data_IF_000867344781
#
_entry.id   IF_000867344781
#
_cell.length_a   1.000
_cell.length_b   1.000
_cell.length_c   1.000
_cell.angle_alpha   90.00
_cell.angle_beta   90.00
_cell.angle_gamma   90.00
#
_symmetry.space_group_name_H-M   'P 1'
#
loop_
_entity.id
_entity.type
_entity.pdbx_description
1 polymer ?
#
# COMPACT_ATOMS: atom_id res chain seq x y z
N UNK A 1 -35.04 -20.12 -4.12
CA UNK A 1 -33.53 -19.88 -4.48
C UNK A 1 -33.20 -18.50 -4.36
N UNK A 2 -32.85 -18.57 -2.97
CA UNK A 2 -32.69 -17.03 -2.26
C UNK A 2 -30.90 -16.25 -3.11
N UNK A 3 -30.77 -15.50 -4.47
CA UNK A 3 -29.80 -15.04 -3.81
C UNK A 3 -29.16 -13.91 -3.08
N UNK A 4 -28.41 -14.50 -2.49
CA UNK A 4 -27.52 -13.45 -1.11
C UNK A 4 -26.85 -12.54 -1.81
N UNK A 5 -27.20 -11.04 -2.03
CA UNK A 5 -26.43 -10.28 -2.39
C UNK A 5 -25.20 -10.45 -1.28
N UNK A 6 -23.91 -10.48 -1.82
CA UNK A 6 -22.46 -9.95 -0.89
C UNK A 6 -22.02 -8.95 -1.62
N UNK A 7 -21.97 -7.92 -0.26
CA UNK A 7 -21.62 -6.21 -0.48
C UNK A 7 -19.78 -6.73 -0.65
N UNK A 8 -18.94 -6.29 -1.49
CA UNK A 8 -17.59 -6.42 -1.44
C UNK A 8 -17.18 -4.59 -1.18
N UNK A 9 -16.45 -4.57 0.19
CA UNK A 9 -15.71 -3.59 0.19
C UNK A 9 -14.47 -3.75 0.28
N UNK A 10 -13.69 -3.38 -0.37
CA UNK A 10 -12.40 -3.93 -0.37
C UNK A 10 -11.47 -2.82 1.12
N UNK A 11 -11.11 -3.98 2.12
CA UNK A 11 -10.41 -3.35 3.58
C UNK A 11 -9.22 -3.72 3.45
N UNK A 12 -8.31 -3.23 2.98
CA UNK A 12 -6.51 -3.56 3.19
C UNK A 12 -6.61 -3.39 4.98
N UNK A 13 -6.49 -5.11 5.32
CA UNK A 13 -6.31 -5.17 6.44
C UNK A 13 -4.95 -5.08 6.96
N UNK A 14 -4.89 -4.14 7.73
CA UNK A 14 -3.73 -3.68 8.59
C UNK A 14 -3.66 -4.89 9.98
N UNK A 15 -3.17 -5.68 10.21
CA UNK A 15 -3.63 -6.45 11.60
C UNK A 15 -2.44 -5.91 12.66
N UNK A 16 -3.14 -4.31 13.21
CA UNK A 16 -2.87 -4.39 14.76
C UNK A 16 -3.06 -4.74 15.22
N UNK A 17 -2.39 -6.40 16.17
CA UNK A 17 -3.13 -7.41 17.34
C UNK A 17 -2.19 -6.47 18.51
N UNK A 18 -3.13 -5.68 18.65
CA UNK A 18 -3.46 -5.86 20.20
C UNK A 18 -3.97 -6.71 21.07
N UNK A 19 -3.27 -7.06 22.29
CA UNK A 19 -3.42 -8.45 23.21
C UNK A 19 -4.87 -8.48 23.21
N UNK A 20 -5.65 -9.58 23.24
CA UNK A 20 -6.51 -10.22 23.69
C UNK A 20 -7.09 -9.96 25.00
N UNK A 21 -7.67 -9.31 25.32
CA UNK A 21 -8.36 -8.88 26.89
C UNK A 21 -9.75 -8.72 26.78
N UNK A 22 -10.68 -10.03 26.44
CA UNK A 22 -12.03 -9.55 26.61
C UNK A 22 -12.58 -8.96 27.88
N UNK A 23 -13.50 -8.38 27.82
CA UNK A 23 -13.88 -7.44 29.03
C UNK A 23 -15.20 -6.92 28.49
N UNK A 24 -16.52 -7.44 28.34
CA UNK A 24 -17.76 -6.74 28.25
C UNK A 24 -17.37 -5.39 29.21
N UNK A 25 -18.02 -4.68 28.66
CA UNK A 25 -18.68 -3.69 29.31
C UNK A 25 -19.69 -3.15 28.45
N UNK A 26 -20.61 -2.95 29.18
CA UNK A 26 -22.41 -2.52 28.46
C UNK A 26 -22.41 -1.02 28.71
N UNK A 27 -22.94 -0.28 27.71
CA UNK A 27 -23.41 0.86 28.04
C UNK A 27 -22.57 2.29 27.99
N UNK A 28 -22.41 2.97 26.87
CA UNK A 28 -22.55 4.40 26.62
C UNK A 28 -22.51 4.81 25.40
N UNK A 29 -24.04 5.21 25.17
CA UNK A 29 -24.47 5.87 23.74
C UNK A 29 -24.13 7.51 23.66
N UNK A 30 -22.89 7.78 23.77
CA UNK A 30 -22.26 8.66 24.07
C UNK A 30 -21.77 9.27 21.60
N UNK A 31 -23.05 9.54 21.30
CA UNK A 31 -22.45 9.74 19.97
C UNK A 31 -21.52 10.99 20.08
N UNK A 32 -20.52 11.18 20.38
CA UNK A 32 -19.39 12.26 19.76
C UNK A 32 -18.85 11.96 18.01
N UNK A 33 -19.64 12.60 17.13
CA UNK A 33 -19.56 12.97 15.70
C UNK A 33 -18.51 13.58 15.70
N UNK A 34 -17.10 12.74 15.86
CA UNK A 34 -16.13 14.01 15.39
C UNK A 34 -15.86 14.01 14.70
N UNK A 35 -16.32 15.02 13.72
CA UNK A 35 -16.10 15.63 11.93
C UNK A 35 -14.81 15.52 12.09
N UNK A 36 -14.65 14.44 11.09
CA UNK A 36 -13.12 14.03 10.70
C UNK A 36 -12.85 15.28 10.18
N UNK A 37 -11.75 16.13 10.19
CA UNK A 37 -10.76 17.29 9.78
C UNK A 37 -10.90 16.97 8.24
N UNK A 38 -11.42 16.92 7.53
CA UNK A 38 -10.71 17.48 5.94
C UNK A 38 -9.86 18.67 6.04
N UNK A 39 -8.49 18.31 5.72
CA UNK A 39 -7.28 19.09 5.35
C UNK A 39 -7.47 19.75 3.96
N UNK A 40 -7.80 20.96 3.57
CA UNK A 40 -7.70 21.37 2.62
C UNK A 40 -6.29 21.57 1.90
N UNK A 41 -5.93 20.77 1.12
CA UNK A 41 -4.98 21.48 0.20
C UNK A 41 -5.19 22.74 -0.75
N UNK A 42 -4.29 23.35 0.05
CA UNK A 42 -4.28 25.27 -1.30
C UNK A 42 -3.96 24.55 -2.44
N UNK A 43 -4.32 24.86 -3.61
CA UNK A 43 -3.85 24.69 -5.42
C UNK A 43 -2.54 24.72 -5.90
N UNK A 44 -1.37 24.81 -4.38
CA UNK A 44 -0.09 24.85 -4.73
C UNK A 44 0.99 23.95 -3.61
N UNK A 45 -0.84 23.02 -3.29
CA UNK A 45 0.07 21.66 -2.55
C UNK A 45 0.91 22.28 -0.87
N UNK A 46 0.28 23.52 -0.47
CA UNK A 46 1.54 24.00 0.59
C UNK A 46 0.84 23.12 2.45
N UNK A 47 0.00 22.43 1.93
CA UNK A 47 -0.80 21.97 3.10
C UNK A 47 -0.15 20.69 3.27
N UNK A 48 0.90 20.07 4.48
CA UNK A 48 1.11 19.35 4.45
C UNK A 48 0.92 18.30 5.19
N UNK A 49 0.59 16.85 4.54
CA UNK A 49 -0.20 15.82 4.39
C UNK A 49 0.19 15.29 5.97
N UNK A 50 1.65 15.37 6.24
CA UNK A 50 2.09 15.03 7.10
C UNK A 50 2.09 15.63 8.58
N UNK A 51 1.34 16.92 8.24
CA UNK A 51 0.34 17.58 9.84
C UNK A 51 -1.08 16.47 9.98
N UNK A 52 -1.57 15.53 9.42
CA UNK A 52 -2.81 14.81 10.07
C UNK A 52 -2.71 14.39 11.08
N UNK A 53 -3.16 14.72 11.78
CA UNK A 53 -3.63 13.83 13.24
C UNK A 53 -4.19 12.12 13.26
N UNK A 54 -4.02 11.30 14.05
CA UNK A 54 -4.51 9.92 14.04
C UNK A 54 -5.99 9.86 13.65
N UNK A 55 -7.12 11.15 13.78
CA UNK A 55 -8.02 10.90 13.21
C UNK A 55 -8.44 11.23 11.76
N UNK A 56 -7.31 12.11 11.24
CA UNK A 56 -7.21 13.30 10.70
C UNK A 56 -7.37 12.42 9.30
N UNK A 57 -7.66 13.03 7.93
CA UNK A 57 -7.45 12.57 6.70
C UNK A 57 -7.62 13.75 5.81
N UNK A 58 -6.74 13.94 4.40
CA UNK A 58 -7.00 14.45 3.62
C UNK A 58 -7.61 13.76 2.33
N UNK A 59 -8.06 14.97 1.69
CA UNK A 59 -8.91 14.32 0.22
C UNK A 59 -8.32 15.75 -1.21
N UNK A 60 -8.11 14.60 -1.93
CA UNK A 60 -7.35 15.28 -3.54
C UNK A 60 -8.02 14.85 -4.39
N UNK A 61 -8.55 14.82 -4.89
CA UNK A 61 -10.04 14.76 -6.05
C UNK A 61 -10.06 13.04 -5.46
N UNK A 62 -10.02 12.07 -5.86
CA UNK A 62 -10.18 10.92 -5.89
C UNK A 62 -9.74 10.01 -4.90
N UNK A 63 -8.28 10.75 -4.14
CA UNK A 63 -7.48 10.35 -3.46
C UNK A 63 -8.02 10.80 -2.18
N UNK A 64 -7.56 9.69 -1.05
CA UNK A 64 -7.50 10.23 0.48
C UNK A 64 -6.25 10.04 1.07
N UNK A 65 -5.83 10.23 2.01
CA UNK A 65 -4.68 10.12 2.67
C UNK A 65 -4.90 10.45 3.81
N UNK A 66 -4.69 9.35 4.68
CA UNK A 66 -5.36 8.74 6.27
C UNK A 66 -3.95 8.62 6.96
N UNK A 67 -3.02 9.14 8.32
CA UNK A 67 -2.83 8.87 9.38
C UNK A 67 -3.23 7.66 9.51
N UNK A 68 -2.49 6.19 9.73
CA UNK A 68 -3.15 4.88 10.22
C UNK A 68 -1.84 4.74 11.63
N UNK A 69 -0.85 5.32 11.81
CA UNK A 69 -0.07 5.03 12.78
C UNK A 69 0.93 6.06 12.95
N UNK A 70 1.56 5.97 13.84
CA UNK A 70 3.02 6.85 13.81
C UNK A 70 3.78 6.75 12.54
N UNK A 71 4.12 7.60 11.76
CA UNK A 71 5.13 8.08 10.61
C UNK A 71 4.48 6.73 9.52
N UNK A 72 3.12 6.63 9.86
CA UNK A 72 2.30 5.17 8.22
C UNK A 72 1.45 6.34 8.10
N UNK A 73 1.22 6.16 7.09
CA UNK A 73 0.25 6.89 6.12
C UNK A 73 -0.44 6.35 5.13
N UNK A 74 -1.74 6.09 5.28
CA UNK A 74 -2.58 4.93 3.95
C UNK A 74 -2.57 6.09 2.80
N UNK A 75 -2.75 5.85 2.11
CA UNK A 75 -2.80 6.23 0.49
C UNK A 75 -4.13 5.73 -0.37
N UNK A 76 -5.17 6.04 -0.38
CA UNK A 76 -6.29 5.38 -0.62
C UNK A 76 -6.51 5.98 -2.31
N UNK A 77 -6.92 5.12 -3.57
CA UNK A 77 -7.38 5.70 -4.65
C UNK A 77 -8.44 5.73 -4.73
N UNK A 78 -9.52 5.48 -3.51
CA UNK A 78 -11.05 5.92 -3.73
C UNK A 78 -11.19 4.68 -5.28
N UNK A 79 -12.54 5.39 -4.92
CA UNK A 79 -13.78 4.46 -6.13
C UNK A 79 -13.44 4.99 -7.91
N UNK A 80 -12.91 3.99 -8.77
CA UNK A 80 -12.53 4.87 -9.82
C UNK A 80 -13.06 4.21 -10.77
N UNK A 81 -13.82 4.82 -12.06
CA UNK A 81 -14.52 4.53 -13.30
C UNK A 81 -12.70 3.99 -14.06
N UNK A 82 -12.61 3.12 -14.04
CA UNK A 82 -11.87 2.92 -15.14
C UNK A 82 -12.24 2.33 -16.60
N UNK A 83 -11.73 3.12 -17.23
CA UNK A 83 -11.92 2.90 -18.87
C UNK A 83 -12.14 1.43 -19.16
N UNK A 84 -13.06 0.87 -19.58
CA UNK A 84 -13.01 -0.91 -20.43
C UNK A 84 -12.81 -1.74 -19.04
N UNK A 85 -13.04 -1.28 -17.42
CA UNK A 85 -12.90 -2.06 -16.87
C UNK A 85 -14.61 -2.54 -16.61
N UNK A 86 -14.25 -4.07 -15.18
CA UNK A 86 -15.73 -4.43 -14.95
C UNK A 86 -16.12 -3.07 -13.79
N UNK A 87 -17.15 -2.51 -14.13
CA UNK A 87 -18.11 -2.31 -13.57
C UNK A 87 -19.28 -2.73 -12.86
N UNK A 88 -19.30 -2.34 -11.39
CA UNK A 88 -20.85 -2.55 -11.44
C UNK A 88 -21.68 -2.35 -11.18
N UNK A 89 -23.06 -2.33 -10.76
CA UNK A 89 -24.21 -1.77 -11.43
C UNK A 89 -24.83 -0.25 -11.55
N UNK A 90 -23.19 0.75 -10.81
CA UNK A 90 -23.07 1.71 -10.73
C UNK A 90 -22.10 2.98 -11.50
N UNK A 91 -21.44 1.41 -12.14
CA UNK A 91 -20.40 1.99 -13.13
C UNK A 91 -19.27 2.27 -12.57
N UNK A 92 -18.96 2.41 -11.07
CA UNK A 92 -17.54 2.05 -10.55
C UNK A 92 -16.92 1.02 -10.79
N UNK A 93 -15.93 0.64 -10.66
CA UNK A 93 -14.98 -0.41 -10.57
C UNK A 93 -14.27 -0.31 -9.16
N UNK A 94 -14.60 -1.04 -8.95
CA UNK A 94 -14.57 -1.27 -7.30
C UNK A 94 -13.00 -2.20 -6.83
N UNK A 95 -12.10 -1.80 -7.40
CA UNK A 95 -10.42 -1.99 -7.38
C UNK A 95 -9.77 -1.10 -6.65
N UNK A 96 -10.11 -0.53 -5.53
CA UNK A 96 -8.97 0.27 -5.59
C UNK A 96 -7.40 -0.04 -4.74
N UNK A 97 -6.52 0.79 -5.76
CA UNK A 97 -5.36 0.08 -4.39
C UNK A 97 -4.94 0.90 -3.48
N UNK A 98 -4.42 0.14 -2.52
CA UNK A 98 -3.37 0.91 -0.90
C UNK A 98 -2.22 0.93 -1.36
N UNK A 99 -1.66 2.06 -1.31
CA UNK A 99 -0.47 2.62 -1.14
C UNK A 99 -0.31 3.33 0.12
N UNK A 100 1.37 3.12 0.94
CA UNK A 100 1.57 3.24 2.12
C UNK A 100 2.91 4.41 1.82
N UNK A 101 2.97 5.38 2.59
CA UNK A 101 3.93 6.11 3.23
C UNK A 101 4.50 5.95 4.40
N UNK A 102 5.83 5.41 4.53
CA UNK A 102 6.55 5.89 6.07
C UNK A 102 7.70 6.98 5.78
N UNK A 103 7.37 7.47 6.64
CA UNK A 103 8.29 8.57 7.03
C UNK A 103 9.15 8.58 7.78
N UNK A 104 10.43 8.77 7.19
CA UNK A 104 11.88 8.75 8.19
C UNK A 104 12.40 10.18 8.19
N UNK A 105 13.31 10.03 9.03
CA UNK A 105 13.86 11.24 9.49
C UNK A 105 14.96 11.93 8.19
N UNK A 106 15.70 10.80 7.67
CA UNK A 106 16.80 11.38 6.17
C UNK A 106 15.67 10.75 5.21
N UNK A 107 14.37 10.32 5.16
CA UNK A 107 13.74 10.08 3.54
C UNK A 107 12.36 9.73 4.23
N UNK A 108 11.48 9.31 2.84
CA UNK A 108 10.49 8.78 2.82
C UNK A 108 10.38 7.21 2.19
N UNK A 109 9.89 6.40 2.92
CA UNK A 109 9.28 5.45 1.72
C UNK A 109 8.05 5.46 1.32
N UNK A 110 7.62 4.94 0.30
CA UNK A 110 6.93 4.42 -0.79
C UNK A 110 6.54 3.31 -0.93
N UNK A 111 5.12 2.58 -0.27
CA UNK A 111 4.82 1.03 -0.26
C UNK A 111 4.00 1.06 -1.26
N UNK A 112 4.03 0.51 -2.92
CA UNK A 112 2.93 0.72 -3.73
C UNK A 112 3.07 1.31 -4.68
N UNK A 113 2.27 1.70 -6.08
CA UNK A 113 2.78 2.70 -7.00
C UNK A 113 0.74 2.73 -7.52
N UNK A 114 -0.05 2.32 -7.08
CA UNK A 114 -1.18 2.26 -7.24
C UNK A 114 -1.55 1.51 -8.70
N UNK A 115 -3.21 1.99 -9.21
CA UNK A 115 -3.37 1.79 -10.20
C UNK A 115 -2.95 2.98 -11.57
N UNK A 116 -2.54 4.24 -10.68
CA UNK A 116 -2.07 4.83 -11.90
C UNK A 116 -3.30 5.62 -12.66
N UNK A 117 -3.09 6.50 -13.39
CA UNK A 117 -4.08 7.12 -13.97
C UNK A 117 -3.38 7.93 -15.25
N UNK A 118 -5.16 8.10 -16.40
CA UNK A 118 -4.56 8.76 -17.75
C UNK A 118 -4.97 9.99 -17.77
N UNK A 119 -5.90 10.16 -16.40
CA UNK A 119 -6.55 11.39 -16.48
C UNK A 119 -5.25 12.69 -15.91
N UNK A 120 -5.34 13.67 -16.49
CA UNK A 120 -4.33 14.80 -15.85
C UNK A 120 -4.78 15.43 -14.70
N UNK A 121 -6.03 15.80 -14.05
CA UNK A 121 -6.29 16.14 -12.94
C UNK A 121 -5.59 14.90 -11.65
N UNK A 122 -6.02 13.86 -12.02
CA UNK A 122 -5.86 12.79 -10.75
C UNK A 122 -3.95 12.36 -11.17
N UNK A 123 -3.37 13.03 -11.90
CA UNK A 123 -2.06 12.54 -12.11
C UNK A 123 -1.48 13.62 -11.33
N UNK A 124 -2.35 14.85 -11.43
CA UNK A 124 -1.74 16.10 -11.27
C UNK A 124 -1.86 16.25 -9.32
N UNK A 125 -3.20 15.25 -8.65
CA UNK A 125 -3.59 15.20 -7.75
C UNK A 125 -2.03 14.33 -6.95
N UNK A 126 -2.06 12.84 -7.63
CA UNK A 126 -1.40 12.01 -7.19
C UNK A 126 0.48 12.87 -6.96
N UNK A 127 0.80 13.38 -8.02
CA UNK A 127 2.13 14.51 -8.01
C UNK A 127 1.99 15.20 -6.50
N UNK A 128 0.71 15.96 -6.02
CA UNK A 128 0.91 16.99 -5.16
C UNK A 128 0.97 16.19 -3.85
N UNK A 129 0.08 15.25 -3.86
CA UNK A 129 0.16 14.08 -2.67
C UNK A 129 2.02 13.61 -2.28
N UNK A 130 2.45 13.08 -3.76
CA UNK A 130 3.91 12.41 -2.97
C UNK A 130 5.01 13.79 -2.65
N UNK A 131 4.59 14.99 -3.72
CA UNK A 131 5.57 16.16 -3.03
C UNK A 131 5.20 16.71 -1.66
N UNK A 132 4.05 16.43 -1.41
CA UNK A 132 3.41 17.13 0.27
C UNK A 132 4.26 15.57 1.23
N UNK A 133 3.84 14.34 1.09
CA UNK A 133 4.61 13.59 1.63
C UNK A 133 6.41 14.00 1.85
N UNK A 134 6.76 13.45 0.74
CA UNK A 134 8.38 14.16 0.41
C UNK A 134 8.69 14.91 1.22
N UNK A 135 8.07 16.35 0.81
CA UNK A 135 8.99 17.81 1.04
C UNK A 135 9.66 17.74 0.32
N UNK A 136 11.34 18.16 0.84
CA UNK A 136 12.46 17.88 0.12
C UNK A 136 13.79 16.44 0.66
N UNK A 137 12.84 15.67 0.94
CA UNK A 137 13.73 14.21 1.78
C UNK A 137 13.62 13.61 -0.01
N UNK A 138 14.54 12.33 -0.01
CA UNK A 138 14.40 11.29 -1.11
C UNK A 138 13.28 10.57 -0.60
N UNK A 139 13.12 9.96 -1.64
CA UNK A 139 12.13 8.72 -2.13
C UNK A 139 12.45 7.11 -2.13
N UNK A 140 12.49 6.30 -1.96
CA UNK A 140 12.56 5.25 -1.97
C UNK A 140 11.45 4.65 -1.97
N UNK A 141 10.92 3.66 -3.00
CA UNK A 141 9.44 2.58 -3.32
C UNK A 141 10.34 1.15 -3.11
N UNK A 142 9.30 0.66 -2.53
CA UNK A 142 8.70 -0.74 -2.54
C UNK A 142 7.54 -1.00 -3.53
N UNK A 143 7.76 -1.89 -4.32
CA UNK A 143 6.62 -2.75 -5.30
C UNK A 143 6.23 -4.04 -4.47
N UNK A 144 5.86 -4.48 -3.78
CA UNK A 144 5.40 -5.48 -3.35
C UNK A 144 4.81 -6.65 -4.36
N UNK A 145 4.63 -6.43 -5.67
CA UNK A 145 4.24 -7.44 -6.77
C UNK A 145 3.97 -6.40 -8.26
N UNK A 146 4.11 -7.74 -8.99
CA UNK A 146 4.26 -6.73 -10.34
C UNK A 146 2.62 -6.96 -10.92
N UNK A 147 1.52 -6.80 -10.26
CA UNK A 147 0.57 -6.51 -10.85
C UNK A 147 0.24 -4.99 -11.32
N UNK A 148 -0.60 -4.35 -12.30
CA UNK A 148 -0.52 -3.37 -12.53
C UNK A 148 -1.35 -2.39 -11.52
N UNK A 149 -2.43 -2.85 -10.95
CA UNK A 149 -2.80 -1.75 -9.59
C UNK A 149 -1.57 -1.92 -8.29
N UNK A 150 -0.22 -2.37 -8.53
CA UNK A 150 0.71 -2.03 -7.53
C UNK A 150 1.65 -1.25 -8.47
N UNK A 151 1.97 -0.88 -9.54
CA UNK A 151 2.91 -0.42 -10.45
C UNK A 151 2.60 0.42 -11.50
N UNK A 152 1.40 0.95 -11.32
CA UNK A 152 0.37 1.98 -12.34
C UNK A 152 1.47 3.39 -12.49
N UNK A 153 1.35 4.26 -10.99
CA UNK A 153 1.92 5.18 -10.96
C UNK A 153 3.79 5.58 -11.93
N UNK A 154 3.93 4.18 -11.60
CA UNK A 154 5.43 3.69 -12.44
C UNK A 154 5.25 3.84 -13.97
N UNK A 155 4.32 4.17 -14.75
CA UNK A 155 4.45 4.65 -15.87
C UNK A 155 4.60 6.08 -16.25
N UNK A 156 3.97 7.08 -14.93
CA UNK A 156 3.74 8.47 -14.71
C UNK A 156 4.73 9.78 -14.42
N UNK A 157 5.81 9.58 -15.58
CA UNK A 157 6.96 10.17 -15.13
C UNK A 157 6.61 11.75 -14.06
N UNK A 158 5.32 12.43 -14.99
CA UNK A 158 4.68 13.87 -14.21
C UNK A 158 4.85 13.33 -12.57
N UNK A 159 4.27 12.35 -12.36
CA UNK A 159 4.26 12.22 -10.74
C UNK A 159 5.28 12.37 -9.54
N UNK A 160 6.52 12.03 -10.50
CA UNK A 160 7.68 11.81 -9.61
C UNK A 160 8.92 13.03 -9.60
N UNK A 161 8.13 13.35 -10.81
CA UNK A 161 9.03 14.98 -11.54
C UNK A 161 10.09 15.73 -10.61
N UNK A 162 9.25 16.23 -9.76
CA UNK A 162 9.98 16.87 -8.60
C UNK A 162 10.22 16.21 -7.30
N UNK A 163 10.64 14.73 -7.39
CA UNK A 163 11.22 13.86 -6.34
C UNK A 163 12.38 13.11 -6.89
N UNK A 164 13.23 13.39 -5.46
CA UNK A 164 14.46 12.57 -5.58
C UNK A 164 14.51 11.38 -5.17
N UNK A 165 13.85 10.11 -6.25
CA UNK A 165 13.27 8.98 -6.64
C UNK A 165 14.94 8.03 -6.47
N UNK A 166 15.35 7.42 -5.16
CA UNK A 166 16.74 6.95 -4.64
C UNK A 166 16.99 5.67 -5.65
N UNK A 167 16.14 4.78 -4.53
CA UNK A 167 15.58 3.24 -4.94
C UNK A 167 14.40 2.75 -5.19
N UNK A 168 13.99 1.74 -5.74
CA UNK A 168 13.25 1.32 -6.26
C UNK A 168 13.30 -0.65 -5.90
N UNK A 169 12.76 -0.71 -4.98
CA UNK A 169 13.25 -2.86 -4.67
C UNK A 169 11.73 -3.22 -5.30
N UNK A 170 11.89 -4.18 -5.87
CA UNK A 170 11.11 -5.13 -6.29
C UNK A 170 11.93 -6.52 -6.09
N UNK A 171 11.10 -7.57 -5.90
CA UNK A 171 11.30 -8.96 -5.85
C UNK A 171 12.28 -9.54 -7.13
N UNK A 172 13.19 -10.10 -7.22
CA UNK A 172 13.82 -10.77 -8.78
C UNK A 172 12.97 -11.56 -9.13
N UNK A 173 11.66 -12.53 -8.97
CA UNK A 173 10.99 -12.98 -9.72
C UNK A 173 10.13 -12.24 -10.27
N UNK A 174 9.41 -11.19 -9.18
CA UNK A 174 8.28 -10.50 -10.08
C UNK A 174 9.07 -9.24 -11.40
N UNK A 175 10.13 -9.23 -11.04
CA UNK A 175 10.90 -8.07 -11.48
C UNK A 175 10.46 -7.29 -13.16
N UNK A 176 10.91 -8.93 -14.06
CA UNK A 176 10.46 -9.30 -15.16
C UNK A 176 9.15 -8.67 -15.78
N UNK A 177 8.46 -8.88 -15.30
CA UNK A 177 6.54 -8.94 -15.47
C UNK A 177 6.49 -7.35 -14.85
N UNK A 178 7.04 -6.66 -14.03
CA UNK A 178 6.96 -5.32 -14.05
C UNK A 178 7.67 -3.89 -14.52
N UNK A 179 8.72 -4.67 -15.36
CA UNK A 179 10.13 -3.94 -15.80
C UNK A 179 9.22 -2.91 -17.42
N UNK A 180 8.12 -2.99 -18.11
CA UNK A 180 7.82 -1.89 -18.54
C UNK A 180 6.89 -0.80 -17.96
N UNK A 181 6.13 -1.35 -16.78
CA UNK A 181 5.61 -0.36 -16.14
C UNK A 181 6.54 0.50 -14.76
N UNK A 182 7.78 0.27 -15.08
CA UNK A 182 8.43 0.68 -14.11
C UNK A 182 9.66 1.47 -14.71
N UNK A 183 9.68 1.44 -15.91
CA UNK A 183 11.12 1.39 -16.98
C UNK A 183 11.76 3.26 -16.24
N UNK A 184 11.06 4.20 -15.93
CA UNK A 184 11.24 5.39 -15.58
C UNK A 184 12.49 5.44 -14.26
N UNK A 185 12.32 4.12 -13.64
CA UNK A 185 13.40 4.11 -12.82
C UNK A 185 14.49 3.07 -12.91
N UNK A 186 14.51 2.33 -13.82
CA UNK A 186 15.58 1.45 -14.27
C UNK A 186 17.43 1.44 -13.82
N UNK A 187 17.43 2.88 -13.74
CA UNK A 187 18.52 3.06 -13.01
C UNK A 187 19.01 2.81 -11.60
N UNK A 188 17.82 3.11 -11.10
CA UNK A 188 17.36 2.78 -9.66
C UNK A 188 16.93 1.23 -9.51
N UNK A 189 16.48 0.62 -10.02
CA UNK A 189 15.92 -0.83 -9.34
C UNK A 189 16.83 -1.51 -8.38
N UNK A 190 16.68 -2.16 -7.29
CA UNK A 190 17.40 -2.98 -6.86
C UNK A 190 16.00 -3.90 -6.70
N UNK A 191 17.10 -5.24 -6.83
CA UNK A 191 15.96 -6.34 -6.64
C UNK A 191 16.37 -7.27 -5.61
N UNK A 192 15.68 -7.70 -4.32
CA UNK A 192 15.32 -8.20 -3.34
C UNK A 192 14.93 -9.83 -3.61
N UNK A 193 15.52 -10.58 -2.73
CA UNK A 193 15.08 -11.68 -2.67
C UNK A 193 14.38 -11.87 -1.36
N UNK A 194 14.00 -13.69 -1.04
CA UNK A 194 13.35 -13.91 0.37
C UNK A 194 14.60 -13.80 1.72
N UNK A 195 14.04 -13.03 2.75
CA UNK A 195 15.27 -13.15 3.42
C UNK A 195 15.73 -11.90 3.32
N UNK A 196 16.48 -10.97 2.44
CA UNK A 196 17.32 -9.93 1.79
C UNK A 196 16.60 -9.19 3.66
N UNK A 197 17.47 -8.40 3.88
CA UNK A 197 17.16 -6.79 5.14
C UNK A 197 18.06 -5.97 4.35
N UNK A 198 17.07 -4.79 4.25
CA UNK A 198 17.70 -3.44 3.64
C UNK A 198 17.59 -2.50 4.28
N UNK A 199 18.21 -1.38 5.28
CA UNK A 199 18.69 -0.06 5.95
C UNK A 199 17.68 0.23 5.16
N UNK A 200 16.44 0.91 4.86
CA UNK A 200 15.95 2.27 4.46
C UNK A 200 15.91 3.62 5.41
N UNK A 201 16.57 4.80 4.88
CA UNK A 201 16.78 5.68 6.04
C UNK A 201 16.69 5.74 7.26
N UNK A 202 18.00 4.37 7.83
CA UNK A 202 17.61 3.81 9.35
C UNK A 202 17.15 2.59 9.94
N UNK A 203 15.53 2.77 8.78
CA UNK A 203 14.64 1.47 9.75
C UNK A 203 14.99 0.12 8.80
N UNK A 204 15.20 -1.03 9.15
CA UNK A 204 15.45 -2.29 8.60
C UNK A 204 14.46 -2.68 8.26
N UNK A 205 13.87 -2.90 6.76
CA UNK A 205 12.60 -3.62 6.02
C UNK A 205 13.48 -5.08 5.62
N UNK A 206 12.81 -5.83 6.31
CA UNK A 206 12.96 -7.52 5.94
C UNK A 206 12.00 -8.21 4.58
N UNK A 207 12.74 -8.50 3.80
CA UNK A 207 12.28 -8.78 2.37
C UNK A 207 11.59 -10.99 2.34
N UNK A 208 10.25 -11.03 2.23
CA UNK A 208 9.81 -12.20 2.59
C UNK A 208 9.22 -12.78 1.57
N UNK A 209 9.70 -13.13 0.05
CA UNK A 209 9.10 -13.70 -0.51
C UNK A 209 7.84 -14.76 -0.54
N UNK A 210 6.90 -14.66 -0.67
CA UNK A 210 5.48 -15.32 -0.82
C UNK A 210 4.61 -15.89 -2.09
N UNK A 211 4.93 -16.67 -2.43
CA UNK A 211 5.01 -16.95 -4.06
C UNK A 211 3.16 -17.69 -4.15
N UNK A 212 2.60 -17.12 -3.74
CA UNK A 212 0.94 -17.37 -3.29
C UNK A 212 0.28 -16.06 -4.66
N UNK A 213 0.40 -14.93 -4.51
CA UNK A 213 -0.82 -14.56 -5.66
C UNK A 213 0.21 -14.32 -6.60
N UNK A 214 1.51 -13.61 -6.67
CA UNK A 214 2.65 -13.62 -8.01
C UNK A 214 3.66 -14.54 -7.78
N UNK A 215 4.54 -14.72 -8.47
CA UNK A 215 6.08 -15.72 -7.85
C UNK A 215 6.63 -15.36 -7.19
N UNK A 216 6.78 -13.43 -7.51
CA UNK A 216 7.51 -12.28 -6.37
C UNK A 216 7.20 -12.06 -5.30
N UNK A 217 5.58 -12.32 -5.10
CA UNK A 217 4.95 -11.45 -3.89
C UNK A 217 5.68 -10.93 -2.91
N UNK A 218 5.67 -9.88 -2.34
CA UNK A 218 6.43 -9.62 -1.12
C UNK A 218 5.77 -9.11 -0.04
N UNK A 219 6.47 -9.52 1.19
CA UNK A 219 5.48 -9.84 2.51
C UNK A 219 6.85 -8.91 3.22
N UNK A 220 7.07 -7.73 3.64
CA UNK A 220 7.94 -6.67 4.25
C UNK A 220 7.70 -6.43 5.45
N UNK A 221 8.93 -6.98 6.51
CA UNK A 221 8.51 -6.56 7.92
C UNK A 221 9.60 -5.09 8.22
N UNK A 222 8.57 -4.29 8.59
CA UNK A 222 9.35 -3.71 9.09
C UNK A 222 8.58 -3.39 10.86
N UNK A 223 9.94 -3.61 11.64
CA UNK A 223 9.73 -3.56 13.27
C UNK A 223 10.14 -2.45 13.82
N UNK A 224 10.77 -1.50 12.98
CA UNK A 224 10.90 -0.35 13.43
C UNK A 224 9.57 0.64 14.06
N UNK A 225 8.82 0.49 13.18
CA UNK A 225 7.82 1.51 13.13
C UNK A 225 6.49 -0.19 13.37
N UNK A 226 6.57 -1.59 13.74
CA UNK A 226 5.93 -1.79 13.66
C UNK A 226 4.35 -2.64 12.98
N UNK A 227 4.93 -2.69 11.63
CA UNK A 227 4.21 -2.78 10.26
C UNK A 227 4.71 -4.08 9.74
N UNK A 228 3.86 -4.71 8.91
CA UNK A 228 3.91 -6.29 7.90
C UNK A 228 2.87 -5.85 6.69
N UNK A 229 3.84 -5.17 5.88
CA UNK A 229 3.39 -4.85 4.50
C UNK A 229 3.14 -5.87 4.11
N UNK A 230 1.58 -6.62 3.06
CA UNK A 230 1.34 -8.11 2.50
C UNK A 230 1.26 -8.06 1.19
N UNK A 231 0.92 -6.81 0.54
CA UNK A 231 0.62 -6.68 -0.76
C UNK A 231 -0.73 -7.72 -0.90
N UNK A 232 -1.11 -8.11 -1.59
CA UNK A 232 -2.48 -8.89 -2.18
C UNK A 232 -2.26 -10.49 -1.69
N UNK A 233 -1.12 -10.89 -0.98
CA UNK A 233 -1.12 -12.18 -0.46
C UNK A 233 -1.83 -11.81 0.66
N UNK A 234 -2.31 -11.31 1.67
CA UNK A 234 -3.16 -11.41 2.63
C UNK A 234 -3.68 -10.05 2.39
N UNK A 235 -4.12 -9.19 1.87
CA UNK A 235 -4.30 -7.61 1.88
C UNK A 235 -6.00 -7.18 1.35
N UNK A 236 -6.57 -7.94 0.54
CA UNK A 236 -7.76 -7.36 0.13
C UNK A 236 -9.09 -8.16 0.50
N UNK A 237 -8.87 -8.42 1.41
CA UNK A 237 -10.50 -9.36 2.11
C UNK A 237 -10.55 -10.36 1.06
N UNK A 238 -9.97 -11.00 -0.17
CA UNK A 238 -9.88 -11.90 -0.84
C UNK A 238 -8.53 -12.22 -0.89
N UNK A 239 -8.51 -13.78 -0.40
CA UNK A 239 -7.27 -14.38 -0.82
C UNK A 239 -7.70 -14.31 -2.21
N UNK A 240 -6.61 -14.15 -3.29
CA UNK A 240 -5.86 -14.23 -4.59
C UNK A 240 -4.92 -15.27 -4.85
N UNK A 241 -4.95 -16.30 -3.68
CA UNK A 241 -4.10 -17.33 -3.95
C UNK A 241 -4.24 -18.39 -5.28
N UNK A 242 -4.77 -17.30 -6.41
CA UNK A 242 -4.93 -18.37 -7.96
C UNK A 242 -4.01 -18.66 -8.76
N UNK A 243 -2.65 -17.51 -8.91
CA UNK A 243 -2.13 -16.77 -9.97
C UNK A 243 -0.94 -17.44 -9.38
N UNK A 244 -0.72 -18.30 -10.96
CA UNK A 244 0.38 -18.39 -11.89
C UNK A 244 1.85 -18.27 -11.33
N UNK A 245 2.13 -19.58 -9.93
CA UNK A 245 3.43 -19.78 -9.65
C UNK A 245 3.51 -20.64 -10.87
N UNK A 246 4.73 -20.22 -11.92
CA UNK A 246 5.18 -21.10 -13.18
C UNK A 246 5.12 -22.70 -12.63
N UNK A 247 3.93 -23.45 -12.39
CA UNK A 247 3.56 -25.52 -12.29
C UNK A 247 3.68 -25.38 -10.51
N UNK A 248 3.87 -23.86 -9.92
CA UNK A 248 3.62 -24.35 -8.40
C UNK A 248 2.27 -24.31 -7.94
N UNK A 249 2.24 -24.72 -6.30
CA UNK A 249 0.90 -24.77 -5.74
C UNK A 249 0.64 -23.76 -5.07
N UNK A 250 -0.37 -22.30 -5.51
CA UNK A 250 -0.64 -21.27 -5.15
C UNK A 250 -1.16 -21.66 -2.99
N UNK A 251 -1.79 -22.91 -3.23
CA UNK A 251 -2.47 -23.22 -1.82
C UNK A 251 -1.00 -23.41 -0.75
N UNK A 252 -0.43 -24.44 -1.31
CA UNK A 252 0.64 -24.93 -0.71
C UNK A 252 1.54 -23.66 -0.22
N UNK A 253 1.92 -22.68 -1.17
CA UNK A 253 2.85 -21.29 -1.03
C UNK A 253 2.05 -20.22 -0.26
N UNK A 254 0.87 -20.40 -0.45
CA UNK A 254 -0.03 -19.49 1.24
C UNK A 254 0.10 -19.72 2.32
N UNK A 255 0.03 -21.57 2.42
CA UNK A 255 -0.29 -22.12 3.74
C UNK A 255 1.18 -21.86 4.24
N UNK A 256 2.15 -22.16 3.59
CA UNK A 256 3.55 -21.91 4.09
C UNK A 256 3.83 -20.02 4.45
N UNK A 257 3.15 -19.74 3.44
CA UNK A 257 3.03 -17.87 3.80
C UNK A 257 2.77 -17.47 4.86
N UNK A 258 0.90 -17.94 5.35
CA UNK A 258 0.33 -17.60 6.75
C UNK A 258 1.27 -18.63 7.70
N UNK A 259 2.23 -19.50 7.93
CA UNK A 259 3.37 -19.97 8.77
C UNK A 259 4.18 -18.85 9.13
N UNK A 260 4.97 -18.60 8.00
CA UNK A 260 5.78 -17.49 8.06
C UNK A 260 5.11 -16.26 9.01
N UNK A 261 4.32 -15.88 8.46
CA UNK A 261 3.18 -14.69 8.84
C UNK A 261 2.81 -14.35 10.39
N UNK A 262 2.63 -15.70 11.05
CA UNK A 262 2.52 -15.89 12.23
C UNK A 262 4.16 -16.42 12.86
N UNK A 263 5.09 -16.61 12.44
CA UNK A 263 6.30 -16.67 12.74
C UNK A 263 6.69 -15.28 13.46
N UNK A 264 6.50 -14.31 12.01
CA UNK A 264 7.07 -12.60 12.14
C UNK A 264 6.45 -12.61 13.17
N UNK A 265 4.77 -12.49 13.25
CA UNK A 265 4.42 -12.00 14.47
C UNK A 265 4.81 -12.29 15.73
N UNK A 266 4.38 -13.91 15.97
CA UNK A 266 5.38 -14.22 17.10
C UNK A 266 6.11 -13.82 18.31
N UNK A 267 7.51 -13.62 16.63
CA UNK A 267 8.76 -13.39 16.87
C UNK A 267 8.73 -11.54 17.22
N UNK A 268 8.15 -11.26 16.85
CA UNK A 268 8.08 -9.37 16.82
C UNK A 268 6.27 -8.65 17.19
N UNK A 269 6.51 -8.96 18.57
CA UNK A 269 4.99 -8.78 18.97
C UNK A 269 4.32 -7.60 19.13
N UNK A 270 5.48 -6.36 18.69
CA UNK A 270 5.27 -5.28 17.96
C UNK A 270 4.65 -4.45 16.74
N UNK A 271 4.57 -5.46 16.18
CA UNK A 271 4.03 -5.84 14.80
C UNK A 271 2.14 -5.22 14.71
#
# INVERSE_FOLDING_TARGET
MFKKKFFIGSLSLMFALSGIGAVQAEGDQGSKSTASKVVELDPNGNAFLTDLTDDGYAELGRYKVEKIKDNIYHWDEGTKKLPGGATDESGVTNNPSSMYFVLEEDGVLLVDLGNGSENDEDIQNAKTIVNSMTGNKPLSIIITHSHGDHTGFGRSEAVFADVDVEKVYISEPDYAAAAEAITQFDSKITKVNHGDTVNIYGAPYVFNVVSAHTEGSLMITDTTHGALFTGDTFGSGFIWALFETNGGNPIAALNEGCALARTILNENPSL
#
